data_IF_622328824948
#
_entry.id   IF_622328824948
#
_cell.length_a   1.000
_cell.length_b   1.000
_cell.length_c   1.000
_cell.angle_alpha   90.00
_cell.angle_beta   90.00
_cell.angle_gamma   90.00
#
_symmetry.space_group_name_H-M   'P 1'
#
loop_
_entity.id
_entity.type
_entity.pdbx_description
1 polymer ?
#
# COMPACT_ATOMS: atom_id res chain seq x y z
N UNK A 1 15.48 -9.61 7.25
CA UNK A 1 16.34 -8.50 6.83
C UNK A 1 17.80 -8.64 6.75
N UNK A 2 18.83 -10.12 7.73
CA UNK A 2 19.93 -10.07 6.96
C UNK A 2 20.30 -9.89 5.58
N UNK A 3 19.22 -11.00 4.95
CA UNK A 3 19.36 -10.97 3.50
C UNK A 3 19.66 -9.89 2.64
N UNK A 4 18.19 -9.20 2.96
CA UNK A 4 17.83 -7.73 2.40
C UNK A 4 19.36 -7.05 2.68
N UNK A 5 20.26 -6.82 4.00
CA UNK A 5 21.20 -5.65 4.12
C UNK A 5 22.14 -6.59 3.50
N UNK A 6 22.67 -7.73 3.15
CA UNK A 6 23.22 -8.39 2.54
C UNK A 6 23.45 -7.77 0.66
N UNK A 7 22.15 -8.17 0.16
CA UNK A 7 21.96 -7.29 -1.36
C UNK A 7 21.56 -6.22 -1.43
N UNK A 8 21.57 -4.95 -0.20
CA UNK A 8 21.43 -4.02 -0.38
C UNK A 8 23.04 -3.00 -0.12
N UNK A 9 24.03 -4.33 0.29
CA UNK A 9 25.39 -3.99 0.51
C UNK A 9 25.12 -2.79 1.54
N UNK A 10 24.71 -2.58 2.63
CA UNK A 10 24.75 -1.99 3.76
C UNK A 10 24.27 -2.50 5.23
N UNK A 11 25.06 -2.05 6.56
CA UNK A 11 24.70 -2.62 7.69
C UNK A 11 23.03 -2.10 8.68
N UNK A 12 22.49 -1.32 7.84
CA UNK A 12 21.32 -0.83 8.20
C UNK A 12 20.13 -0.36 7.16
N UNK A 13 19.04 -0.45 7.42
CA UNK A 13 17.69 -0.17 6.74
C UNK A 13 17.33 1.39 7.41
N UNK A 14 16.80 2.13 6.62
CA UNK A 14 16.22 3.64 7.45
C UNK A 14 14.55 3.22 7.77
N UNK A 15 13.94 1.84 7.05
CA UNK A 15 12.96 1.81 7.28
C UNK A 15 12.53 0.25 6.24
N UNK A 16 11.84 -0.48 7.49
CA UNK A 16 11.80 -1.68 7.57
C UNK A 16 10.20 -2.04 7.65
N UNK A 17 9.67 -2.74 6.38
CA UNK A 17 7.91 -2.50 6.57
C UNK A 17 7.70 -4.29 6.60
N UNK A 18 6.70 -4.76 7.22
CA UNK A 18 5.98 -5.74 6.86
C UNK A 18 5.29 -5.82 5.88
N UNK A 19 5.23 -6.74 5.28
CA UNK A 19 4.53 -6.83 3.52
C UNK A 19 3.24 -6.95 3.55
N UNK A 20 2.41 -7.95 4.10
CA UNK A 20 1.16 -7.85 4.79
C UNK A 20 0.76 -8.58 5.82
N UNK A 21 -0.45 -8.25 6.50
CA UNK A 21 -0.70 -9.57 7.70
C UNK A 21 -1.18 -11.07 7.52
N UNK A 22 -0.58 -11.51 8.15
CA UNK A 22 -0.72 -12.88 7.62
C UNK A 22 -2.20 -13.21 8.64
N UNK A 23 -3.12 -13.27 9.20
CA UNK A 23 -4.38 -13.17 9.38
C UNK A 23 -5.10 -12.74 8.37
N UNK A 24 -6.63 -13.45 7.92
CA UNK A 24 -7.02 -12.97 6.67
C UNK A 24 -7.57 -11.71 6.59
N UNK A 25 -8.01 -11.16 6.20
CA UNK A 25 -8.11 -9.40 5.24
C UNK A 25 -8.39 -9.57 4.29
N UNK A 26 -9.25 -7.72 3.67
CA UNK A 26 -9.36 -7.63 2.31
C UNK A 26 -7.68 -6.54 2.11
N UNK A 27 -7.56 -7.53 1.38
CA UNK A 27 -5.92 -7.17 0.79
C UNK A 27 -6.02 -7.47 -0.95
N UNK A 28 -5.21 -6.86 -1.40
CA UNK A 28 -4.93 -6.95 -2.88
C UNK A 28 -6.52 -6.79 -3.90
N UNK A 29 -7.91 -5.77 -3.30
CA UNK A 29 -8.33 -5.42 -4.33
C UNK A 29 -9.81 -6.62 -3.58
N UNK A 30 -9.45 -7.38 -2.56
CA UNK A 30 -10.25 -7.96 -2.19
C UNK A 30 -11.47 -7.66 -1.40
N UNK A 31 -13.01 -7.85 -1.34
CA UNK A 31 -14.20 -7.43 -0.80
C UNK A 31 -14.91 -8.44 0.03
N UNK A 32 -15.33 -8.27 1.43
CA UNK A 32 -16.20 -8.75 1.86
C UNK A 32 -15.04 -9.71 3.32
N UNK A 33 -15.30 -9.42 4.25
CA UNK A 33 -14.32 -9.84 5.68
C UNK A 33 -15.14 -11.08 5.83
N UNK A 34 -14.38 -12.23 5.59
CA UNK A 34 -14.45 -13.67 6.46
C UNK A 34 -13.89 -13.88 7.77
N UNK A 35 -14.73 -13.56 8.77
CA UNK A 35 -13.70 -14.07 10.32
C UNK A 35 -13.26 -15.39 10.25
N UNK A 36 -12.44 -15.62 10.72
CA UNK A 36 -11.49 -17.04 11.29
C UNK A 36 -10.78 -16.80 12.85
N UNK A 37 -11.38 -17.68 13.47
CA UNK A 37 -11.41 -17.63 14.94
C UNK A 37 -10.13 -18.15 15.54
N UNK A 38 -9.16 -19.08 14.47
CA UNK A 38 -8.06 -19.35 15.23
C UNK A 38 -7.06 -18.74 13.65
N UNK A 39 -6.77 -17.18 13.88
CA UNK A 39 -6.09 -17.12 12.59
C UNK A 39 -4.80 -16.11 14.13
N UNK A 40 -3.74 -15.93 13.45
CA UNK A 40 -2.69 -15.31 13.57
C UNK A 40 -2.43 -13.85 14.47
N UNK A 41 -2.36 -13.70 15.74
CA UNK A 41 -2.57 -12.49 16.19
C UNK A 41 -1.40 -11.67 17.15
N UNK A 42 -0.16 -12.25 16.72
CA UNK A 42 0.67 -11.90 17.46
C UNK A 42 1.52 -10.47 17.32
N UNK A 43 1.13 -9.79 17.44
CA UNK A 43 1.32 -8.11 17.23
C UNK A 43 2.47 -7.69 18.33
N UNK A 44 2.58 -8.47 19.55
CA UNK A 44 3.30 -8.10 20.25
C UNK A 44 4.71 -9.04 20.18
N UNK A 45 4.32 -10.06 19.72
CA UNK A 45 5.72 -10.96 19.05
C UNK A 45 6.82 -9.90 18.14
N UNK A 46 5.56 -9.69 16.93
CA UNK A 46 6.53 -9.43 15.87
C UNK A 46 7.01 -8.20 16.84
N UNK A 47 6.57 -7.50 16.68
CA UNK A 47 7.02 -5.73 17.77
C UNK A 47 8.48 -6.39 18.73
N UNK A 48 8.12 -6.93 19.44
CA UNK A 48 9.35 -7.79 20.23
C UNK A 48 10.77 -8.36 19.24
N UNK A 49 10.14 -8.87 18.04
CA UNK A 49 11.29 -9.28 17.46
C UNK A 49 11.98 -8.21 16.94
N UNK A 50 10.92 -7.30 16.36
CA UNK A 50 11.89 -5.66 15.66
C UNK A 50 12.72 -4.78 16.74
N UNK A 51 12.19 -5.05 17.80
CA UNK A 51 12.72 -4.57 18.88
C UNK A 51 14.11 -4.30 19.06
N UNK A 52 14.31 -6.41 18.75
CA UNK A 52 16.18 -6.68 18.83
C UNK A 52 16.69 -5.83 17.50
N UNK A 53 16.09 -5.67 16.44
CA UNK A 53 16.73 -5.06 15.44
C UNK A 53 16.97 -3.64 15.39
N UNK A 54 16.09 -3.32 16.05
CA UNK A 54 16.06 -1.93 16.32
C UNK A 54 17.18 -1.56 17.29
N UNK A 55 17.00 -2.27 18.33
CA UNK A 55 18.16 -2.17 19.52
C UNK A 55 19.66 -1.96 19.11
N UNK A 56 19.54 -3.24 17.99
CA UNK A 56 21.02 -3.77 17.20
C UNK A 56 21.43 -1.86 15.97
N UNK A 57 20.83 -1.83 16.04
CA UNK A 57 20.63 -0.67 15.06
C UNK A 57 20.63 -0.61 13.64
N UNK A 58 20.54 -2.24 13.20
CA UNK A 58 19.94 -2.70 11.79
C UNK A 58 18.55 -1.93 10.95
N UNK A 59 17.78 -1.50 12.41
CA UNK A 59 16.32 -1.07 11.42
C UNK A 59 16.27 0.44 12.08
N UNK A 60 16.46 1.79 11.67
CA UNK A 60 15.74 3.08 12.03
C UNK A 60 14.74 2.79 12.61
N UNK A 61 13.61 2.48 11.37
CA UNK A 61 12.27 2.98 11.11
C UNK A 61 11.50 1.65 11.27
N UNK A 62 10.26 1.38 11.60
CA UNK A 62 9.58 -0.05 11.49
C UNK A 62 8.10 0.69 10.32
N UNK A 63 7.82 -0.24 9.64
CA UNK A 63 6.54 0.17 9.40
C UNK A 63 5.64 -0.62 8.52
N UNK A 64 4.60 -1.09 8.19
CA UNK A 64 3.24 -1.74 7.48
C UNK A 64 2.86 -1.42 6.38
N UNK A 65 2.48 -2.85 5.83
CA UNK A 65 1.83 -2.73 4.33
C UNK A 65 0.44 -3.44 4.48
N UNK A 66 -0.41 -3.11 3.10
CA UNK A 66 -1.52 -3.88 3.33
C UNK A 66 -2.40 -4.34 4.42
N UNK A 67 -2.11 -3.19 5.46
CA UNK A 67 -2.84 -3.34 7.19
C UNK A 67 -4.34 -2.81 6.68
N UNK A 68 -4.87 -3.46 7.79
CA UNK A 68 -5.99 -2.50 8.01
C UNK A 68 -5.97 -1.67 9.12
N UNK A 69 -7.28 -0.62 9.57
CA UNK A 69 -7.51 0.34 10.00
C UNK A 69 -7.36 -0.61 11.90
N UNK A 70 -7.84 -1.79 11.67
CA UNK A 70 -7.77 -2.53 13.62
C UNK A 70 -6.42 -2.90 13.78
N UNK A 71 -5.42 -3.69 12.49
CA UNK A 71 -4.18 -4.19 12.62
C UNK A 71 -3.04 -2.94 12.88
N UNK A 72 -3.28 -2.21 12.28
CA UNK A 72 -2.32 -0.50 12.64
C UNK A 72 -2.79 -0.06 14.24
N UNK A 73 -4.07 -0.02 14.78
CA UNK A 73 -4.05 0.34 15.73
C UNK A 73 -3.81 -0.54 16.74
N UNK A 74 -3.82 -1.95 16.66
CA UNK A 74 -3.55 -2.76 17.24
C UNK A 74 -1.69 -3.03 18.23
N UNK A 75 -1.07 -2.50 16.80
CA UNK A 75 0.31 -1.99 16.32
C UNK A 75 0.56 -1.20 17.40
N UNK A 76 0.15 0.14 17.12
CA UNK A 76 0.33 1.46 17.87
C UNK A 76 -0.07 1.47 19.55
N UNK A 77 -1.37 0.83 19.70
CA UNK A 77 -1.27 0.68 21.68
C UNK A 77 -0.55 -0.40 21.55
N UNK A 78 0.48 -1.43 21.57
CA UNK A 78 1.19 -1.86 21.85
C UNK A 78 2.62 -1.25 22.22
N UNK A 79 2.51 -0.49 21.17
CA UNK A 79 4.01 0.23 20.78
C UNK A 79 3.87 1.41 22.15
N UNK A 80 2.69 1.90 22.19
CA UNK A 80 3.04 2.76 23.36
C UNK A 80 2.91 2.08 24.94
N UNK A 81 1.90 1.39 25.31
CA UNK A 81 1.43 0.40 26.56
C UNK A 81 2.69 -0.02 26.99
N UNK A 82 3.74 -0.84 25.50
CA UNK A 82 4.61 -1.90 26.41
C UNK A 82 6.37 -1.18 25.39
N UNK A 83 6.32 0.22 25.58
CA UNK A 83 7.86 0.87 25.16
C UNK A 83 7.99 -0.19 24.19
N UNK A 84 7.13 -0.37 22.62
CA UNK A 84 7.86 -0.84 21.53
C UNK A 84 7.73 -0.16 20.20
N UNK A 85 9.06 -0.85 19.21
CA UNK A 85 8.60 0.15 18.11
C UNK A 85 7.58 0.53 17.31
N UNK A 86 7.40 1.76 17.15
CA UNK A 86 6.44 2.50 16.86
C UNK A 86 6.23 2.25 15.00
N UNK A 87 5.02 1.95 14.41
CA UNK A 87 4.75 1.90 13.28
C UNK A 87 4.94 2.85 12.63
N UNK A 88 5.11 3.83 11.75
CA UNK A 88 6.09 4.90 11.22
C UNK A 88 5.17 5.61 10.18
N UNK A 89 4.65 4.34 8.82
CA UNK A 89 4.13 4.47 7.88
C UNK A 89 3.43 3.03 7.38
N UNK A 90 2.60 3.31 6.68
CA UNK A 90 1.58 2.50 6.05
C UNK A 90 1.74 2.10 4.32
N UNK A 91 1.98 1.63 4.05
CA UNK A 91 1.98 1.20 2.45
C UNK A 91 0.96 0.60 1.85
N UNK A 92 -0.36 1.02 1.37
CA UNK A 92 -1.11 0.54 0.94
C UNK A 92 -1.75 1.38 -0.24
N UNK A 93 -2.69 0.40 -1.27
CA UNK A 93 -3.22 0.87 -2.65
C UNK A 93 -3.48 1.95 -2.03
N UNK A 94 -3.55 3.10 -3.53
CA UNK A 94 -4.01 4.57 -3.26
C UNK A 94 -3.96 5.12 -4.55
N UNK A 95 -5.15 5.56 -5.28
CA UNK A 95 -5.34 5.95 -6.41
C UNK A 95 -6.49 6.94 -6.89
N UNK A 96 -6.54 7.81 -7.91
CA UNK A 96 -7.78 8.23 -8.54
C UNK A 96 -8.92 6.90 -8.79
N UNK A 97 -8.42 5.48 -9.19
CA UNK A 97 -9.56 4.68 -8.93
C UNK A 97 -9.19 3.08 -8.33
N UNK A 98 -8.28 3.70 -6.86
CA UNK A 98 -8.51 2.59 -5.68
C UNK A 98 -8.53 3.91 -4.58
N UNK A 99 -9.93 4.25 -3.56
CA UNK A 99 -9.95 4.96 -2.59
C UNK A 99 -10.47 4.57 -1.61
N UNK A 100 -10.06 2.87 -1.38
CA UNK A 100 -9.99 1.97 -0.24
C UNK A 100 -9.55 2.49 0.77
N UNK A 101 -8.53 3.43 0.93
CA UNK A 101 -7.61 3.91 2.25
C UNK A 101 -8.48 4.82 2.44
N UNK A 102 -9.17 6.03 2.42
CA UNK A 102 -9.92 7.20 2.56
C UNK A 102 -11.30 6.35 3.73
N UNK A 103 -11.31 4.88 3.36
CA UNK A 103 -12.63 4.45 4.20
C UNK A 103 -12.18 4.25 5.37
N UNK A 104 -11.33 4.18 6.61
CA UNK A 104 -10.67 3.85 7.19
C UNK A 104 -9.16 4.35 7.77
N UNK A 105 -8.31 4.18 6.93
CA UNK A 105 -7.12 4.00 7.15
C UNK A 105 -6.62 5.47 7.36
N UNK A 106 -7.22 6.32 6.17
CA UNK A 106 -6.83 7.95 6.59
C UNK A 106 -6.77 8.56 7.31
N UNK A 107 -7.79 8.35 8.22
CA UNK A 107 -8.67 9.03 9.94
C UNK A 107 -7.58 8.41 10.51
N UNK A 108 -7.22 7.04 10.68
CA UNK A 108 -5.86 6.21 11.36
C UNK A 108 -4.45 7.29 11.19
N UNK A 109 -4.35 7.42 10.00
CA UNK A 109 -3.30 7.98 9.66
C UNK A 109 -2.71 9.36 10.23
N UNK A 110 -3.53 10.21 9.65
CA UNK A 110 -3.58 11.74 9.96
C UNK A 110 -3.74 11.45 11.69
N UNK A 111 -4.69 11.09 12.44
CA UNK A 111 -4.48 10.99 13.50
C UNK A 111 -3.69 10.43 14.80
N UNK A 112 -3.27 9.13 14.11
CA UNK A 112 -1.79 8.65 14.52
C UNK A 112 -0.30 9.31 13.97
N UNK A 113 -0.37 10.43 13.40
CA UNK A 113 0.60 10.09 12.34
C UNK A 113 1.44 9.54 11.81
N UNK A 114 0.87 8.52 10.91
CA UNK A 114 1.40 7.47 10.55
C UNK A 114 1.53 7.95 9.01
N UNK A 115 3.06 8.17 7.99
CA UNK A 115 2.70 8.22 6.59
C UNK A 115 2.22 7.35 6.00
N UNK A 116 1.50 7.94 4.85
CA UNK A 116 1.59 7.09 3.86
C UNK A 116 2.16 6.58 2.87
N UNK A 117 2.58 5.80 2.29
CA UNK A 117 3.29 5.45 0.88
C UNK A 117 2.32 4.79 0.56
N UNK A 118 1.60 5.31 -0.89
CA UNK A 118 0.71 4.59 -1.71
C UNK A 118 1.32 3.96 -2.92
N UNK A 119 0.83 2.38 -3.31
CA UNK A 119 1.29 2.05 -4.19
C UNK A 119 0.49 1.94 -5.52
N UNK A 120 0.67 1.33 -6.81
CA UNK A 120 -0.17 1.40 -7.60
C UNK A 120 -0.56 3.50 -7.58
N UNK A 121 -0.09 4.32 -7.75
CA UNK A 121 -0.85 5.37 -7.92
C UNK A 121 -1.29 5.67 -9.84
N UNK A 122 -0.71 5.06 -10.28
CA UNK A 122 -1.08 4.76 -11.77
C UNK A 122 -2.07 3.61 -12.12
N UNK A 123 -2.78 2.99 -10.94
CA UNK A 123 -3.27 2.06 -11.40
C UNK A 123 -3.20 0.86 -12.54
N UNK A 124 -1.95 0.24 -12.06
CA UNK A 124 -1.37 -0.37 -13.06
C UNK A 124 -1.09 -0.15 -14.54
N UNK A 125 -1.01 1.12 -14.69
CA UNK A 125 -0.86 1.58 -15.74
C UNK A 125 -2.36 2.16 -16.62
N UNK A 126 -3.52 1.93 -16.04
CA UNK A 126 -4.54 2.33 -16.39
C UNK A 126 -4.31 4.29 -16.23
N UNK A 127 -4.19 4.30 -15.48
CA UNK A 127 -4.34 6.23 -15.49
C UNK A 127 -3.11 6.87 -15.97
N UNK A 128 -2.16 6.31 -16.57
CA UNK A 128 -1.17 6.66 -17.97
C UNK A 128 -2.03 6.73 -19.23
N UNK A 129 -3.06 6.64 -19.10
CA UNK A 129 -3.89 6.49 -20.34
C UNK A 129 -3.49 5.64 -21.61
N UNK A 130 -2.73 4.97 -21.59
CA UNK A 130 -2.43 4.21 -22.37
C UNK A 130 -2.98 3.17 -22.71
N UNK A 131 -4.13 2.45 -21.99
CA UNK A 131 -4.80 1.86 -22.10
C UNK A 131 -6.43 1.48 -22.28
N UNK A 132 -6.32 3.32 -23.07
CA UNK A 132 -7.59 3.65 -23.57
C UNK A 132 -7.78 3.17 -25.07
N UNK A 133 -9.33 2.75 -25.04
CA UNK A 133 -9.65 2.65 -26.81
C UNK A 133 -9.49 0.90 -26.45
N UNK A 134 -9.09 0.25 -25.60
CA UNK A 134 -8.76 -1.49 -25.73
C UNK A 134 -7.31 -1.25 -26.17
N UNK A 135 -6.70 -0.23 -26.69
CA UNK A 135 -4.78 -0.42 -26.48
C UNK A 135 -4.34 -1.37 -25.91
N UNK A 136 -3.24 -2.33 -25.97
CA UNK A 136 -2.32 -2.85 -25.15
C UNK A 136 -0.84 -2.92 -25.62
N UNK A 137 -0.52 -1.68 -26.04
CA UNK A 137 1.22 -1.26 -25.61
C UNK A 137 2.03 -2.14 -26.07
N UNK A 138 2.60 -3.11 -26.89
CA UNK A 138 3.53 -4.03 -26.90
C UNK A 138 4.51 -3.62 -25.82
N UNK A 139 4.98 -4.50 -24.98
CA UNK A 139 5.59 -4.27 -23.40
C UNK A 139 4.83 -4.50 -22.60
N UNK A 140 4.10 -3.44 -22.71
CA UNK A 140 2.92 -3.66 -21.80
C UNK A 140 2.52 -4.07 -20.50
N UNK A 141 2.52 -4.15 -18.94
CA UNK A 141 1.77 -4.74 -18.54
C UNK A 141 0.67 -5.76 -18.66
N UNK A 142 -0.14 -5.13 -19.15
CA UNK A 142 -1.70 -5.85 -19.78
C UNK A 142 -1.15 -6.67 -20.78
N UNK A 143 -0.55 -5.86 -21.99
CA UNK A 143 -0.24 -6.90 -23.00
C UNK A 143 1.04 -8.05 -22.88
N UNK A 144 1.40 -8.08 -21.91
CA UNK A 144 2.23 -8.82 -21.21
C UNK A 144 1.37 -10.49 -20.48
N UNK A 145 0.71 -10.14 -19.61
CA UNK A 145 -0.10 -10.57 -18.22
C UNK A 145 -1.59 -10.17 -18.22
N UNK A 146 -2.32 -10.08 -18.81
CA UNK A 146 -3.61 -9.43 -19.17
C UNK A 146 -4.75 -10.26 -18.12
N UNK A 147 -4.62 -11.48 -17.89
CA UNK A 147 -5.06 -12.69 -16.95
C UNK A 147 -4.82 -12.12 -15.54
N UNK A 148 -3.67 -12.04 -15.20
CA UNK A 148 -3.16 -11.80 -13.85
C UNK A 148 -3.76 -10.49 -13.17
N UNK A 149 -3.77 -9.38 -14.23
CA UNK A 149 -3.77 -8.08 -13.54
C UNK A 149 -4.97 -7.56 -13.68
N UNK A 150 -6.12 -8.43 -12.76
CA UNK A 150 -7.68 -8.08 -12.71
C UNK A 150 -8.11 -7.03 -12.11
N UNK A 151 -6.99 -6.55 -10.88
CA UNK A 151 -7.78 -5.72 -9.51
C UNK A 151 -8.15 -4.31 -10.62
N UNK A 152 -7.72 -4.02 -11.18
CA UNK A 152 -7.96 -2.34 -11.94
C UNK A 152 -9.37 -2.43 -13.17
N UNK A 153 -9.04 -3.72 -13.79
CA UNK A 153 -10.57 -4.65 -15.00
C UNK A 153 -11.53 -4.84 -14.39
N UNK A 154 -12.55 -3.73 -14.09
CA UNK A 154 -14.05 -3.26 -13.69
C UNK A 154 -14.79 -3.20 -14.28
N UNK A 155 -15.89 -3.05 -14.31
CA UNK A 155 -16.82 -2.84 -15.29
C UNK A 155 -17.08 -1.28 -15.92
N UNK A 156 -16.78 -0.51 -14.87
CA UNK A 156 -16.62 1.02 -14.50
C UNK A 156 -15.38 2.17 -14.95
N UNK A 157 -14.32 0.84 -15.29
CA UNK A 157 -12.69 1.61 -15.00
C UNK A 157 -12.46 2.49 -15.99
N UNK A 158 -12.67 1.64 -17.47
CA UNK A 158 -12.30 2.38 -18.87
C UNK A 158 -13.43 3.75 -18.45
N UNK A 159 -14.75 3.92 -18.29
CA UNK A 159 -15.40 5.20 -18.17
C UNK A 159 -14.62 5.93 -16.89
N UNK A 160 -14.49 5.71 -16.11
CA UNK A 160 -13.28 6.55 -15.00
C UNK A 160 -12.15 6.72 -15.48
N UNK A 161 -11.20 6.10 -16.62
CA UNK A 161 -10.67 6.63 -16.72
C UNK A 161 -10.72 7.64 -18.01
N UNK A 162 -11.34 7.53 -18.72
CA UNK A 162 -12.11 8.43 -19.89
C UNK A 162 -12.62 9.85 -19.17
N UNK A 163 -12.62 10.16 -18.04
CA UNK A 163 -13.18 10.87 -17.50
C UNK A 163 -12.33 11.79 -16.77
N UNK A 164 -10.91 11.33 -16.21
CA UNK A 164 -9.89 11.59 -15.86
C UNK A 164 -8.82 12.03 -16.67
N UNK A 165 -8.99 11.40 -18.30
CA UNK A 165 -8.20 11.69 -18.92
C UNK A 165 -8.89 13.42 -19.64
N UNK A 166 -10.09 13.41 -19.68
CA UNK A 166 -10.92 14.75 -19.70
C UNK A 166 -10.49 15.63 -19.03
N UNK A 167 -10.53 15.65 -17.90
CA UNK A 167 -10.27 16.97 -17.03
C UNK A 167 -8.77 17.05 -17.05
N UNK A 168 -8.01 15.91 -17.13
CA UNK A 168 -6.56 16.77 -17.27
C UNK A 168 -6.29 17.25 -19.28
N UNK A 169 -6.69 16.89 -19.69
CA UNK A 169 -6.97 17.78 -21.20
C UNK A 169 -7.48 18.87 -20.93
N UNK A 170 -8.55 19.08 -20.50
CA UNK A 170 -9.41 20.37 -19.83
C UNK A 170 -8.18 21.63 -18.92
N UNK A 171 -7.53 20.86 -18.33
CA UNK A 171 -6.72 21.89 -17.39
C UNK A 171 -4.69 21.37 -18.24
N UNK A 172 -4.98 20.99 -19.46
CA UNK A 172 -3.19 20.82 -19.89
C UNK A 172 -2.59 20.17 -18.90
N UNK A 173 -2.75 19.62 -18.14
CA UNK A 173 -2.17 18.53 -17.16
C UNK A 173 -1.78 17.06 -17.80
N UNK A 174 -0.60 16.20 -17.41
CA UNK A 174 -0.10 15.08 -17.98
C UNK A 174 -0.92 14.27 -16.93
N UNK A 175 -1.51 13.27 -17.47
CA UNK A 175 -2.69 12.31 -16.68
C UNK A 175 -1.83 11.60 -15.80
N UNK A 176 -0.70 10.75 -15.97
CA UNK A 176 0.27 10.32 -14.95
C UNK A 176 0.65 11.17 -14.07
N UNK A 177 0.87 12.40 -14.42
CA UNK A 177 1.25 13.33 -13.17
C UNK A 177 0.32 13.94 -12.27
N UNK A 178 -0.97 14.25 -12.98
CA UNK A 178 -1.71 14.61 -12.29
C UNK A 178 -2.31 13.50 -10.95
N UNK A 179 -2.45 11.92 -11.61
CA UNK A 179 -2.46 11.00 -10.91
C UNK A 179 -2.01 10.76 -9.70
N UNK A 180 -0.91 10.87 -9.68
CA UNK A 180 0.63 10.96 -8.15
C UNK A 180 0.38 11.90 -7.87
N UNK A 181 -0.06 13.37 -8.05
CA UNK A 181 0.06 14.19 -7.78
C UNK A 181 -1.40 14.14 -5.87
N UNK A 182 -2.50 13.75 -6.88
CA UNK A 182 -3.30 12.95 -6.34
C UNK A 182 -2.81 12.18 -4.99
N UNK A 183 -1.85 11.43 -5.16
CA UNK A 183 -1.53 10.59 -3.87
C UNK A 183 -0.26 11.43 -3.28
N UNK A 184 0.02 12.28 -3.26
CA UNK A 184 0.39 13.12 -1.98
C UNK A 184 -0.27 14.20 -0.70
#
# INVERSE_FOLDING_TARGET
>A
LNDSLKRLNTDYVDLYQLHWPERNVNNFGRLGYEHKENEWNQFEDVLNELKKYVDKGKIRYVGLSNETPWGVMNYIKLSKDKNLPRMMSIQNPYSLLNRSYEVGLAEVSIREQIGCLSYSPLASGYLSGKYRNGELPKGSRMERDYDFWTRYRKPNTEKAVEEYFKISEKYGLDMSQMSIKFCE
#
